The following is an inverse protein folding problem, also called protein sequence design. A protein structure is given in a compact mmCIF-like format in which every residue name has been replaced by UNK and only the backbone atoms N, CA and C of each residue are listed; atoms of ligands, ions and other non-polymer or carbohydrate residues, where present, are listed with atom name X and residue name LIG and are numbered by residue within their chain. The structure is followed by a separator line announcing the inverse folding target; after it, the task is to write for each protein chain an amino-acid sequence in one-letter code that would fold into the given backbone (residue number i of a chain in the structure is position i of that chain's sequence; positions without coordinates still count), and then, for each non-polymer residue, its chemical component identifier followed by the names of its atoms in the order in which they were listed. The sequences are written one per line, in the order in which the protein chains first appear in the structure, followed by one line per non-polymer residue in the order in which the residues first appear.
data_IF_690494590009
#
_entry.id   IF_690494590009
#
_cell.length_a   1.000
_cell.length_b   1.000
_cell.length_c   1.000
_cell.angle_alpha   90.00
_cell.angle_beta   90.00
_cell.angle_gamma   90.00
#
_symmetry.space_group_name_H-M   'P 1'
#
loop_
_entity.id
_entity.type
_entity.pdbx_description
1 polymer ?
#
# COMPACT_ATOMS: atom_id res chain seq x y z
N UNK A 1 58.26 34.28 -7.33
CA UNK A 1 57.58 32.61 -6.98
C UNK A 1 55.89 33.27 -6.96
N UNK A 2 55.56 33.61 -6.40
CA UNK A 2 54.40 34.81 -5.53
C UNK A 2 53.70 34.88 -6.59
N UNK A 3 53.85 36.07 -7.52
CA UNK A 3 53.16 36.44 -8.93
C UNK A 3 52.77 34.80 -9.37
N UNK A 4 52.78 33.75 -9.99
CA UNK A 4 52.01 33.01 -10.48
C UNK A 4 50.85 32.07 -9.74
N UNK A 5 51.31 31.94 -7.92
CA UNK A 5 49.94 31.48 -7.01
C UNK A 5 49.08 32.46 -6.82
N UNK A 6 49.28 33.77 -7.03
CA UNK A 6 48.14 34.79 -7.03
C UNK A 6 47.41 34.59 -8.25
N UNK A 7 47.97 34.46 -9.38
CA UNK A 7 47.29 34.39 -11.24
C UNK A 7 46.39 33.40 -11.21
N UNK A 8 46.41 32.46 -10.37
CA UNK A 8 46.02 31.23 -10.18
C UNK A 8 44.42 31.14 -9.00
N UNK A 9 44.96 31.93 -8.13
CA UNK A 9 43.78 31.81 -6.97
C UNK A 9 42.74 33.17 -8.02
N UNK A 10 43.16 33.86 -8.76
CA UNK A 10 42.39 34.76 -9.30
C UNK A 10 40.97 34.53 -10.85
N UNK A 11 42.34 33.31 -10.88
CA UNK A 11 41.51 32.44 -12.34
C UNK A 11 40.99 31.65 -11.54
N UNK A 12 41.05 31.14 -10.11
CA UNK A 12 39.03 29.91 -9.84
C UNK A 12 38.23 30.81 -8.91
N UNK A 13 38.55 32.19 -9.09
CA UNK A 13 37.29 32.62 -7.84
C UNK A 13 36.72 33.41 -9.53
N UNK A 14 37.16 33.46 -10.74
CA UNK A 14 36.20 34.11 -11.90
C UNK A 14 35.50 33.40 -12.29
N UNK A 15 36.47 31.65 -12.19
CA UNK A 15 35.87 30.86 -13.05
C UNK A 15 34.32 30.03 -12.26
N UNK A 16 34.42 30.55 -10.46
CA UNK A 16 33.57 29.87 -9.48
C UNK A 16 32.45 30.94 -9.98
N UNK A 17 32.62 32.49 -9.71
CA UNK A 17 31.92 33.43 -9.84
C UNK A 17 30.94 33.10 -11.26
N UNK A 18 31.73 33.26 -12.53
CA UNK A 18 30.45 32.56 -13.54
C UNK A 18 29.90 31.53 -13.49
N UNK A 19 30.45 30.21 -13.21
CA UNK A 19 29.72 29.17 -13.01
C UNK A 19 28.35 29.41 -11.93
N UNK A 20 28.25 30.39 -10.66
CA UNK A 20 27.40 30.61 -10.32
C UNK A 20 26.51 31.51 -10.65
N UNK A 21 27.08 32.47 -11.34
CA UNK A 21 26.01 33.40 -12.25
C UNK A 21 25.46 32.67 -13.59
N UNK A 22 26.42 31.46 -14.32
CA UNK A 22 25.38 30.99 -15.31
C UNK A 22 24.27 29.39 -14.49
N UNK A 23 24.35 29.40 -12.99
CA UNK A 23 23.66 28.73 -12.56
C UNK A 23 22.19 29.02 -12.32
N UNK A 24 22.66 30.69 -11.41
CA UNK A 24 22.02 31.23 -11.19
C UNK A 24 20.56 31.54 -12.83
N UNK A 25 21.40 31.94 -13.37
CA UNK A 25 20.26 32.76 -14.81
C UNK A 25 19.78 31.17 -15.43
N UNK A 26 20.37 29.70 -15.07
CA UNK A 26 20.10 28.47 -15.48
C UNK A 26 18.34 28.48 -14.99
N UNK A 27 18.47 28.86 -13.59
CA UNK A 27 17.68 28.78 -12.27
C UNK A 27 16.54 29.55 -12.86
N UNK A 28 17.34 30.66 -12.79
CA UNK A 28 15.78 32.08 -13.32
C UNK A 28 15.06 32.05 -14.82
N UNK A 29 15.77 30.74 -15.71
CA UNK A 29 15.38 30.90 -16.93
C UNK A 29 14.37 29.75 -16.73
N UNK A 30 14.59 28.51 -15.84
CA UNK A 30 14.01 27.14 -15.36
C UNK A 30 12.68 27.51 -14.67
N UNK A 31 12.68 28.43 -13.83
CA UNK A 31 11.59 28.98 -12.69
C UNK A 31 10.64 29.36 -13.62
N UNK A 32 11.63 30.96 -14.22
CA UNK A 32 10.67 31.60 -14.97
C UNK A 32 9.57 30.76 -16.23
N UNK A 33 10.01 29.83 -17.02
CA UNK A 33 9.36 28.80 -17.98
C UNK A 33 8.33 28.08 -17.03
N UNK A 34 8.84 27.36 -15.53
CA UNK A 34 7.88 26.81 -14.93
C UNK A 34 6.80 27.21 -14.87
N UNK A 35 6.72 28.46 -14.46
CA UNK A 35 5.45 29.56 -14.05
C UNK A 35 4.96 30.18 -14.92
N UNK A 36 5.17 31.22 -16.33
CA UNK A 36 4.51 31.18 -17.10
C UNK A 36 4.11 30.55 -18.16
N UNK A 37 4.99 29.75 -18.52
CA UNK A 37 4.65 28.93 -19.83
C UNK A 37 4.01 27.47 -19.53
N UNK A 38 4.11 27.09 -18.00
CA UNK A 38 3.24 25.83 -17.60
C UNK A 38 2.13 26.08 -18.08
N UNK A 39 1.25 25.28 -18.99
CA UNK A 39 0.16 25.02 -18.80
C UNK A 39 -0.93 24.89 -17.40
N UNK A 40 -0.28 24.01 -16.25
CA UNK A 40 -0.80 23.82 -15.14
C UNK A 40 -0.67 25.04 -14.40
N UNK A 41 -0.04 26.25 -14.34
CA UNK A 41 -0.02 27.68 -13.81
C UNK A 41 -1.32 28.77 -13.80
N UNK A 42 -2.58 28.25 -14.59
CA UNK A 42 -3.54 28.49 -14.54
C UNK A 42 -4.54 27.84 -13.99
N UNK A 43 -4.34 26.65 -13.51
CA UNK A 43 -4.86 25.99 -12.06
C UNK A 43 -5.14 26.47 -10.87
N UNK A 44 -6.16 26.58 -10.43
CA UNK A 44 -6.13 26.94 -9.11
C UNK A 44 -5.29 26.28 -8.01
N UNK A 45 -4.73 27.12 -6.61
CA UNK A 45 -3.79 25.87 -5.96
C UNK A 45 -3.43 26.97 -4.63
N UNK A 46 -2.74 26.76 -4.11
CA UNK A 46 -1.74 27.67 -3.59
C UNK A 46 -0.11 28.27 -4.22
N UNK A 47 0.11 29.24 -4.78
CA UNK A 47 0.59 30.20 -5.01
C UNK A 47 1.77 29.59 -5.04
N UNK A 48 2.51 29.09 -3.63
CA UNK A 48 3.66 28.01 -3.55
C UNK A 48 4.07 26.99 -4.38
N UNK A 49 2.74 26.29 -4.81
CA UNK A 49 2.77 25.27 -5.89
C UNK A 49 2.85 25.21 -6.55
N UNK A 50 3.13 26.87 -7.46
CA UNK A 50 3.64 26.93 -8.62
C UNK A 50 5.16 26.88 -8.74
N UNK A 51 5.92 26.91 -7.55
CA UNK A 51 7.28 27.09 -7.40
C UNK A 51 7.91 26.15 -6.70
N UNK A 52 7.04 25.16 -5.99
CA UNK A 52 7.75 23.90 -5.34
C UNK A 52 6.46 22.59 -4.80
N UNK A 53 7.01 21.55 -4.57
CA UNK A 53 5.75 20.58 -4.64
C UNK A 53 6.76 20.41 -2.86
N UNK A 54 7.38 21.31 -2.11
CA UNK A 54 8.23 20.92 -0.91
C UNK A 54 6.80 20.83 0.16
N UNK A 55 6.21 21.56 -0.02
CA UNK A 55 5.07 21.57 1.27
C UNK A 55 4.12 20.34 1.02
N UNK A 56 3.66 20.17 -0.56
CA UNK A 56 3.11 19.14 -0.41
C UNK A 56 3.76 17.80 0.15
N UNK A 57 5.00 17.26 -0.41
CA UNK A 57 6.21 16.71 0.34
C UNK A 57 6.27 16.14 1.75
N UNK A 58 6.25 17.44 2.08
CA UNK A 58 5.91 17.85 3.89
C UNK A 58 4.35 16.90 4.40
N UNK A 59 3.53 17.29 3.49
CA UNK A 59 2.25 16.46 3.90
C UNK A 59 2.48 15.86 3.55
N UNK A 60 2.70 15.25 2.83
CA UNK A 60 2.93 13.81 2.41
C UNK A 60 3.92 12.89 3.70
N UNK A 61 4.49 13.15 4.22
CA UNK A 61 4.88 12.16 5.41
C UNK A 61 4.55 12.68 6.52
N UNK A 62 2.88 13.69 6.70
CA UNK A 62 2.30 13.64 8.37
C UNK A 62 1.05 13.36 7.58
N UNK A 63 0.20 14.13 6.61
CA UNK A 63 -1.09 14.84 6.65
C UNK A 63 -1.56 15.20 5.22
N UNK A 64 -1.26 14.61 4.10
CA UNK A 64 -1.71 14.81 3.08
C UNK A 64 -3.00 14.71 2.41
N UNK A 65 -4.03 13.65 3.57
CA UNK A 65 -5.07 13.87 2.72
C UNK A 65 -5.88 14.79 3.24
N UNK A 66 -5.81 15.04 4.89
CA UNK A 66 -6.26 16.37 5.14
C UNK A 66 -5.77 17.52 4.65
N UNK A 67 -4.50 17.64 4.05
CA UNK A 67 -3.97 18.94 3.58
C UNK A 67 -4.94 19.24 2.05
N UNK A 68 -4.69 18.23 1.34
CA UNK A 68 -5.27 18.14 0.26
C UNK A 68 -7.16 18.25 0.22
N UNK A 69 -7.68 17.26 1.30
CA UNK A 69 -8.86 17.62 1.37
C UNK A 69 -9.12 19.54 1.76
N UNK A 70 -8.50 20.15 2.50
CA UNK A 70 -9.00 21.46 2.67
C UNK A 70 -8.27 21.98 1.26
N UNK A 71 -7.69 21.75 0.35
CA UNK A 71 -7.67 22.61 -1.13
C UNK A 71 -8.63 22.33 -1.74
N UNK A 72 -9.17 21.41 -1.53
CA UNK A 72 -10.16 21.36 -2.63
C UNK A 72 -11.47 21.94 -1.85
N UNK A 73 -11.64 22.35 -0.66
CA UNK A 73 -12.77 22.78 -0.02
C UNK A 73 -12.28 24.51 -0.29
N UNK A 74 -11.31 25.04 -0.61
CA UNK A 74 -10.85 26.26 -1.11
C UNK A 74 -10.77 26.48 -2.55
N UNK A 75 -10.49 26.10 -3.19
CA UNK A 75 -10.01 26.15 -4.69
C UNK A 75 -10.69 25.51 -5.63
N UNK A 76 -11.72 24.26 -5.41
CA UNK A 76 -12.61 23.36 -6.11
C UNK A 76 -12.32 22.07 -6.53
N UNK A 77 -12.68 21.53 -7.56
CA UNK A 77 -12.55 19.87 -7.30
C UNK A 77 -11.25 19.53 -8.39
N UNK A 78 -10.62 21.07 -8.91
CA UNK A 78 -9.61 20.67 -9.68
C UNK A 78 -8.42 21.73 -9.12
N UNK A 79 -7.21 20.53 -8.21
CA UNK A 79 -6.24 21.88 -7.64
C UNK A 79 -4.60 21.57 -8.26
N UNK A 80 -4.07 22.18 -8.01
CA UNK A 80 -2.27 22.52 -8.45
C UNK A 80 -1.95 22.45 -7.11
N UNK A 81 -1.20 20.66 -6.75
CA UNK A 81 -0.76 20.80 -5.36
C UNK A 81 0.71 20.88 -5.56
N UNK A 82 1.26 20.79 -6.73
CA UNK A 82 2.76 20.86 -7.29
C UNK A 82 3.15 21.73 -8.55
N UNK A 83 4.42 21.89 -9.16
CA UNK A 83 4.78 22.43 -9.68
C UNK A 83 4.59 21.52 -11.50
N UNK A 84 4.12 20.38 -10.99
CA UNK A 84 3.97 19.33 -12.13
C UNK A 84 2.79 18.55 -11.59
N UNK A 85 1.94 18.56 -10.42
CA UNK A 85 1.08 18.09 -10.38
C UNK A 85 -0.16 18.48 -9.71
N UNK A 86 -1.26 17.46 -9.95
CA UNK A 86 -2.59 18.03 -10.29
C UNK A 86 -3.50 17.02 -8.93
N UNK A 87 -4.38 17.58 -7.92
CA UNK A 87 -4.96 16.76 -7.30
C UNK A 87 -6.34 16.75 -8.28
N UNK A 88 -7.11 15.82 -8.05
CA UNK A 88 -8.35 16.43 -9.03
C UNK A 88 -9.62 15.29 -8.08
N UNK A 89 -10.49 15.76 -7.11
CA UNK A 89 -11.74 15.54 -6.49
C UNK A 89 -13.20 15.61 -7.59
N UNK A 90 -13.27 15.04 -8.77
CA UNK A 90 -14.31 14.99 -9.62
C UNK A 90 -14.65 13.55 -10.92
N UNK A 91 -15.70 13.20 -10.33
CA UNK A 91 -16.10 11.63 -11.28
C UNK A 91 -16.08 11.75 -12.28
N UNK A 92 -16.13 12.45 -13.05
CA UNK A 92 -15.78 12.69 -14.88
C UNK A 92 -14.31 12.63 -15.19
N UNK A 93 -13.95 13.29 -14.31
CA UNK A 93 -12.16 12.76 -14.25
C UNK A 93 -11.61 11.26 -13.91
N UNK A 94 -11.72 11.34 -12.58
CA UNK A 94 -12.19 9.68 -12.34
C UNK A 94 -11.72 8.71 -13.07
N UNK A 95 -13.03 8.96 -14.27
CA UNK A 95 -13.09 7.89 -15.32
C UNK A 95 -12.62 8.11 -16.06
N UNK A 96 -12.26 8.97 -16.63
CA UNK A 96 -11.30 9.24 -17.74
C UNK A 96 -9.83 8.89 -17.54
N UNK A 97 -9.54 9.34 -16.29
CA UNK A 97 -8.13 8.84 -15.96
C UNK A 97 -8.10 7.65 -15.43
N UNK A 98 -8.48 6.59 -15.08
CA UNK A 98 -8.78 4.96 -15.31
C UNK A 98 -9.16 4.27 -16.33
N UNK A 99 -9.72 5.31 -17.18
CA UNK A 99 -9.97 4.18 -18.25
C UNK A 99 -8.95 3.43 -18.88
N UNK A 100 -9.42 1.91 -19.08
CA UNK A 100 -8.82 0.52 -19.26
C UNK A 100 -8.33 1.08 -21.07
N UNK A 101 -8.36 1.69 -21.76
CA UNK A 101 -7.78 1.50 -23.10
C UNK A 101 -7.57 3.28 -23.61
N UNK A 102 -5.84 3.58 -23.76
CA UNK A 102 -5.14 4.99 -24.33
C UNK A 102 -5.13 5.67 -22.73
N UNK A 103 -5.38 4.69 -21.79
CA UNK A 103 -5.08 5.87 -20.37
C UNK A 103 -3.91 6.65 -19.96
N UNK A 104 -3.94 6.76 -18.47
CA UNK A 104 -2.75 7.67 -18.35
C UNK A 104 -1.46 6.60 -17.43
N UNK A 105 -0.59 6.68 -18.24
CA UNK A 105 0.60 5.79 -17.33
C UNK A 105 0.79 6.19 -15.71
N UNK A 106 1.10 5.37 -15.29
CA UNK A 106 1.52 5.30 -13.73
C UNK A 106 2.91 6.45 -13.83
N UNK A 107 2.74 7.52 -12.32
CA UNK A 107 3.90 8.50 -12.54
C UNK A 107 4.84 7.45 -12.10
N UNK A 108 6.49 7.72 -11.84
CA UNK A 108 7.74 7.28 -11.43
C UNK A 108 7.96 6.99 -10.22
N UNK A 109 6.82 7.98 -9.15
CA UNK A 109 6.27 7.64 -7.97
C UNK A 109 6.13 5.86 -7.65
N UNK A 110 5.90 5.32 -8.45
CA UNK A 110 5.65 4.05 -8.02
C UNK A 110 6.44 3.63 -7.81
N UNK A 111 7.79 3.23 -9.17
CA UNK A 111 9.04 2.90 -9.13
C UNK A 111 10.29 3.52 -7.83
N UNK A 112 9.55 4.65 -7.52
CA UNK A 112 10.16 5.06 -5.88
C UNK A 112 9.34 4.63 -5.22
N UNK A 113 8.18 4.57 -4.65
CA UNK A 113 7.79 3.72 -3.73
C UNK A 113 8.12 2.16 -3.51
N UNK A 114 8.53 1.83 -4.53
CA UNK A 114 8.99 0.30 -4.14
C UNK A 114 10.19 -0.21 -5.35
N UNK A 115 11.45 0.47 -5.30
CA UNK A 115 12.39 -0.18 -5.91
C UNK A 115 12.72 -1.42 -5.98
N UNK A 116 13.88 -1.72 -6.60
CA UNK A 116 15.04 -2.93 -7.06
C UNK A 116 13.93 -4.09 -7.26
N UNK A 117 12.58 -3.96 -7.00
CA UNK A 117 11.44 -4.99 -7.50
C UNK A 117 10.32 -4.72 -8.56
N UNK A 118 10.48 -5.91 -9.15
CA UNK A 118 9.07 -4.74 -10.35
C UNK A 118 7.77 -5.89 -10.22
N UNK A 119 6.69 -5.31 -10.19
CA UNK A 119 5.40 -5.89 -10.25
C UNK A 119 4.51 -5.50 -10.72
N UNK A 120 3.15 -6.08 -10.62
CA UNK A 120 1.97 -5.41 -11.30
C UNK A 120 1.74 -3.95 -10.75
N UNK A 121 2.02 -3.61 -9.48
CA UNK A 121 1.43 -2.10 -8.81
C UNK A 121 2.58 -1.43 -9.14
N UNK A 122 3.75 -1.37 -9.23
CA UNK A 122 4.61 -0.28 -9.27
C UNK A 122 5.08 -0.23 -10.80
N UNK A 123 5.02 -1.35 -11.49
CA UNK A 123 5.42 -1.50 -13.20
C UNK A 123 5.20 -0.25 -13.75
N UNK A 124 5.48 0.73 -14.35
CA UNK A 124 5.52 1.30 -15.59
C UNK A 124 5.65 1.11 -17.35
N UNK A 125 6.27 -0.30 -17.46
CA UNK A 125 5.75 -1.06 -18.66
C UNK A 125 4.32 -1.53 -18.81
N UNK A 126 3.77 -1.32 -19.99
CA UNK A 126 2.91 -1.42 -20.44
C UNK A 126 2.34 -2.73 -20.57
N UNK A 127 3.75 -3.66 -21.46
CA UNK A 127 3.16 -4.98 -22.06
C UNK A 127 3.52 -5.81 -20.85
N UNK A 128 4.50 -5.70 -20.16
CA UNK A 128 4.84 -5.98 -18.56
C UNK A 128 3.70 -6.17 -18.05
N UNK A 129 2.72 -4.96 -17.57
CA UNK A 129 1.63 -5.19 -16.51
C UNK A 129 0.46 -6.01 -17.23
N UNK A 130 0.73 -5.93 -18.75
CA UNK A 130 -0.94 -6.77 -19.60
C UNK A 130 -0.34 -8.17 -19.11
N UNK A 131 1.11 -8.54 -19.63
CA UNK A 131 1.34 -9.81 -19.66
C UNK A 131 1.24 -10.62 -18.13
N UNK A 132 1.30 -10.06 -17.25
CA UNK A 132 1.02 -10.32 -15.77
C UNK A 132 -0.17 -10.29 -15.14
N UNK A 133 -0.61 -9.03 -15.19
CA UNK A 133 -2.42 -9.00 -15.22
C UNK A 133 -3.29 -10.09 -15.79
N UNK A 134 -2.88 -10.80 -16.91
CA UNK A 134 -3.52 -11.66 -17.77
C UNK A 134 -3.33 -13.35 -16.92
N UNK A 135 -2.07 -12.75 -16.39
CA UNK A 135 -1.81 -14.38 -15.36
C UNK A 135 -2.43 -14.32 -13.94
N UNK A 136 -2.56 -13.21 -13.69
CA UNK A 136 -1.92 -13.09 -12.12
C UNK A 136 -4.11 -11.97 -11.69
N UNK A 137 -4.58 -11.83 -12.88
CA UNK A 137 -6.71 -12.23 -13.18
C UNK A 137 -7.04 -13.46 -12.90
N UNK A 138 -6.50 -14.56 -13.14
CA UNK A 138 -7.89 -15.68 -12.97
C UNK A 138 -7.23 -16.45 -11.19
N UNK A 139 -6.15 -15.73 -10.60
CA UNK A 139 -6.58 -16.18 -8.73
C UNK A 139 -7.48 -15.38 -8.29
N UNK A 140 -7.83 -14.32 -8.91
CA UNK A 140 -8.62 -13.68 -8.13
C UNK A 140 -10.03 -13.73 -8.88
N UNK A 141 -10.77 -14.61 -9.51
CA UNK A 141 -11.41 -14.67 -9.82
C UNK A 141 -12.68 -15.57 -8.92
N UNK A 142 -13.98 -15.19 -9.08
CA UNK A 142 -14.91 -15.87 -8.34
C UNK A 142 -14.52 -17.05 -7.87
N UNK A 143 -14.71 -17.85 -9.01
CA UNK A 143 -14.51 -19.38 -8.83
C UNK A 143 -13.10 -19.51 -8.21
N UNK A 144 -11.96 -19.04 -8.54
CA UNK A 144 -10.73 -19.53 -7.63
C UNK A 144 -10.95 -19.29 -5.63
N UNK A 145 -11.39 -17.67 -5.80
CA UNK A 145 -11.48 -17.60 -4.08
C UNK A 145 -12.11 -18.05 -3.86
N UNK A 146 -13.41 -18.81 -3.81
CA UNK A 146 -13.90 -20.41 -3.42
C UNK A 146 -12.84 -21.52 -2.92
N UNK A 147 -12.16 -21.62 -3.83
CA UNK A 147 -11.33 -22.72 -3.45
C UNK A 147 -10.47 -21.62 -2.26
N UNK A 148 -10.28 -20.75 -1.59
CA UNK A 148 -9.38 -20.39 -0.46
C UNK A 148 -10.27 -19.44 0.52
N UNK A 149 -11.62 -19.96 0.16
CA UNK A 149 -12.91 -19.13 0.96
C UNK A 149 -12.66 -20.14 2.52
N UNK A 150 -12.22 -21.54 2.56
CA UNK A 150 -12.34 -22.17 3.75
C UNK A 150 -10.98 -21.35 4.48
N UNK A 151 -10.18 -21.48 4.07
CA UNK A 151 -8.53 -20.72 4.96
C UNK A 151 -9.18 -19.60 6.06
N UNK A 152 -10.00 -18.38 4.58
CA UNK A 152 -10.31 -17.34 5.36
C UNK A 152 -11.51 -17.08 6.16
N UNK A 153 -12.20 -18.06 6.16
CA UNK A 153 -13.48 -18.46 7.18
C UNK A 153 -12.66 -19.07 8.48
N UNK A 154 -11.84 -19.82 8.46
CA UNK A 154 -11.09 -20.55 9.33
C UNK A 154 -10.40 -19.39 10.38
N UNK A 155 -9.53 -18.66 9.43
CA UNK A 155 -9.40 -17.30 10.41
C UNK A 155 -9.99 -16.51 10.86
N UNK A 156 -11.24 -16.00 9.98
CA UNK A 156 -12.22 -15.06 10.86
C UNK A 156 -12.67 -15.57 12.04
N UNK A 157 -12.59 -17.06 12.09
CA UNK A 157 -13.24 -17.38 13.62
C UNK A 157 -12.34 -17.53 14.40
N UNK A 158 -11.22 -17.98 14.02
CA UNK A 158 -9.72 -17.77 14.75
C UNK A 158 -9.62 -16.54 15.47
N UNK A 159 -10.12 -15.28 14.84
CA UNK A 159 -9.84 -13.94 15.41
C UNK A 159 -10.81 -13.59 15.89
N UNK A 160 -12.34 -14.07 15.84
CA UNK A 160 -13.44 -13.76 16.66
C UNK A 160 -13.18 -14.61 17.95
N UNK A 161 -12.89 -15.73 17.92
CA UNK A 161 -13.16 -16.70 19.25
C UNK A 161 -11.70 -15.71 19.65
N UNK A 162 -10.34 -15.41 19.52
CA UNK A 162 -9.33 -14.86 20.27
C UNK A 162 -10.09 -13.13 20.94
N UNK A 163 -10.51 -12.81 20.10
CA UNK A 163 -11.62 -11.00 20.50
C UNK A 163 -12.46 -11.22 22.00
N UNK A 164 -13.03 -12.64 21.47
CA UNK A 164 -14.21 -12.87 22.34
C UNK A 164 -13.50 -13.46 24.11
N UNK A 165 -12.10 -13.98 23.94
CA UNK A 165 -11.12 -14.61 25.06
C UNK A 165 -10.46 -13.02 25.99
N UNK A 166 -10.36 -12.11 24.76
CA UNK A 166 -9.66 -11.00 25.42
C UNK A 166 -10.85 -9.89 26.15
N UNK A 167 -12.19 -10.14 25.55
CA UNK A 167 -13.91 -9.60 25.73
C UNK A 167 -13.97 -10.20 27.39
N UNK A 168 -13.61 -11.40 27.26
CA UNK A 168 -14.12 -12.16 28.99
C UNK A 168 -12.96 -11.86 29.96
N UNK A 169 -11.47 -11.55 29.65
CA UNK A 169 -10.91 -11.35 30.37
C UNK A 169 -11.07 -9.33 30.90
N UNK A 170 -11.00 -8.62 29.52
CA UNK A 170 -10.95 -7.53 30.08
C UNK A 170 -12.28 -6.50 30.45
N UNK A 171 -13.56 -7.15 29.73
CA UNK A 171 -14.53 -6.41 29.48
C UNK A 171 -14.85 -5.56 27.84
N UNK A 172 -13.69 -5.42 27.14
CA UNK A 172 -13.41 -5.24 26.24
C UNK A 172 -12.41 -6.12 24.83
N UNK A 173 -12.45 -5.49 23.39
CA UNK A 173 -11.53 -6.07 22.73
C UNK A 173 -10.35 -5.48 21.80
N UNK A 174 -9.73 -5.03 21.63
CA UNK A 174 -9.08 -4.50 20.49
C UNK A 174 -9.47 -5.33 18.97
N UNK A 175 -10.49 -4.75 18.72
CA UNK A 175 -10.79 -5.52 17.04
C UNK A 175 -9.44 -5.35 16.05
N UNK A 176 -8.91 -3.93 16.05
CA UNK A 176 -7.73 -3.40 15.05
C UNK A 176 -6.54 -4.57 15.56
N UNK A 177 -5.92 -4.72 16.77
CA UNK A 177 -5.52 -5.78 16.77
C UNK A 177 -5.06 -7.30 16.15
N UNK A 178 -6.51 -7.49 16.39
CA UNK A 178 -6.60 -8.95 15.79
C UNK A 178 -6.56 -8.90 13.89
N UNK A 179 -7.38 -7.98 13.47
CA UNK A 179 -7.34 -7.94 12.25
C UNK A 179 -5.88 -7.95 11.63
N UNK A 180 -5.31 -6.63 12.25
CA UNK A 180 -4.01 -6.51 12.02
C UNK A 180 -2.68 -7.49 12.51
N UNK A 181 -2.86 -8.25 13.23
CA UNK A 181 -2.15 -9.23 14.04
C UNK A 181 -1.93 -10.19 13.20
N UNK A 182 -3.26 -10.75 12.45
CA UNK A 182 -3.08 -12.34 12.30
C UNK A 182 -3.09 -12.43 10.53
N UNK A 183 -2.28 -12.59 9.97
CA UNK A 183 -1.45 -12.50 8.84
C UNK A 183 -2.14 -13.75 7.64
N UNK A 184 -3.42 -13.63 7.13
CA UNK A 184 -4.12 -14.49 6.06
C UNK A 184 -3.48 -14.59 4.73
N UNK A 185 -3.24 -13.36 4.04
CA UNK A 185 -2.53 -13.16 2.93
C UNK A 185 -1.29 -13.97 2.73
N UNK A 186 -0.33 -14.36 3.68
CA UNK A 186 0.55 -15.13 3.88
C UNK A 186 0.03 -16.47 3.44
N UNK A 187 -0.93 -17.04 4.33
CA UNK A 187 -1.16 -18.43 3.79
C UNK A 187 -2.13 -18.04 2.34
N UNK A 188 -2.21 -17.76 1.60
CA UNK A 188 -3.65 -17.61 0.40
C UNK A 188 -1.85 -17.08 -0.54
N UNK A 189 -0.93 -17.02 -0.21
CA UNK A 189 -0.11 -16.88 -1.08
C UNK A 189 0.78 -18.06 -1.58
N UNK A 190 1.32 -18.09 -0.12
CA UNK A 190 2.49 -18.98 0.36
C UNK A 190 2.15 -20.55 0.71
N UNK A 191 0.69 -21.07 0.68
CA UNK A 191 0.30 -22.03 1.21
C UNK A 191 0.54 -22.29 2.63
N UNK A 192 1.16 -20.96 3.56
CA UNK A 192 1.49 -22.07 5.18
C UNK A 192 0.38 -21.58 5.98
N UNK A 193 0.45 -22.04 7.11
CA UNK A 193 -0.10 -21.85 8.23
C UNK A 193 -0.51 -20.66 8.70
N UNK A 194 -1.31 -20.12 8.90
CA UNK A 194 -1.56 -18.51 9.12
C UNK A 194 -1.28 -18.40 10.57
N UNK A 195 -0.89 -17.40 10.99
CA UNK A 195 -0.94 -17.03 12.21
C UNK A 195 -0.42 -15.32 12.41
N UNK A 196 0.09 -15.14 14.14
CA UNK A 196 0.51 -14.21 14.28
C UNK A 196 1.54 -13.55 13.44
N UNK A 197 1.90 -12.16 13.35
CA UNK A 197 2.77 -11.76 12.64
C UNK A 197 4.58 -12.27 13.00
N UNK A 198 5.24 -12.97 11.63
CA UNK A 198 6.37 -13.79 12.07
C UNK A 198 7.18 -12.32 11.55
N UNK A 199 8.37 -12.94 11.50
CA UNK A 199 9.75 -11.56 11.61
C UNK A 199 9.73 -11.47 9.85
N UNK A 200 9.56 -12.34 8.88
CA UNK A 200 9.21 -11.50 7.62
C UNK A 200 8.15 -10.78 7.29
N UNK A 201 6.79 -10.54 7.53
CA UNK A 201 5.77 -9.63 7.57
C UNK A 201 6.53 -8.43 7.79
N UNK A 202 6.64 -8.51 9.50
CA UNK A 202 7.75 -7.44 10.09
C UNK A 202 8.40 -6.92 9.27
N UNK A 203 9.61 -7.22 8.46
CA UNK A 203 10.48 -6.82 7.86
C UNK A 203 9.76 -5.99 6.25
N UNK A 204 8.68 -6.96 5.91
CA UNK A 204 7.97 -6.11 4.53
C UNK A 204 7.07 -4.84 4.94
N UNK A 205 6.42 -4.89 5.91
CA UNK A 205 5.71 -3.90 6.90
C UNK A 205 6.90 -2.72 7.14
N UNK A 206 7.75 -2.72 7.61
CA UNK A 206 8.71 -1.94 7.93
C UNK A 206 9.62 -1.40 7.03
N UNK A 207 9.49 -2.24 5.87
CA UNK A 207 10.30 -1.48 4.29
C UNK A 207 8.97 -1.07 3.39
N UNK A 208 8.41 -0.86 3.85
CA UNK A 208 6.94 -0.38 3.07
C UNK A 208 6.54 1.22 4.24
N UNK A 209 6.99 1.16 5.33
CA UNK A 209 6.40 2.34 6.20
C UNK A 209 7.83 3.33 5.74
N UNK A 210 8.72 3.28 5.03
CA UNK A 210 9.85 3.86 4.27
C UNK A 210 9.76 4.23 3.12
N UNK A 211 8.22 3.77 2.54
CA UNK A 211 8.08 3.87 1.28
C UNK A 211 7.77 5.60 1.13
N UNK A 212 6.94 5.88 2.27
CA UNK A 212 6.58 7.54 1.70
C UNK A 212 8.30 8.50 2.10
N UNK A 213 9.10 8.27 2.52
CA UNK A 213 10.37 8.55 2.57
C UNK A 213 11.11 8.77 1.30
N UNK A 214 11.22 7.49 0.80
CA UNK A 214 11.96 6.70 -0.14
C UNK A 214 11.49 7.59 -1.31
N UNK A 215 9.92 7.49 -1.86
CA UNK A 215 9.52 8.01 -2.70
C UNK A 215 9.37 9.44 -3.10
N UNK A 216 10.19 10.39 -1.51
CA UNK A 216 10.06 11.62 -1.83
C UNK A 216 11.43 12.13 -1.69
N UNK A 217 12.37 11.43 -1.51
CA UNK A 217 14.27 11.63 -1.10
C UNK A 217 14.94 10.20 -1.81
N UNK A 218 14.21 10.14 -3.52
CA UNK A 218 14.93 8.77 -4.35
C UNK A 218 16.38 9.23 -4.51
N UNK A 219 17.03 10.57 -4.61
CA UNK A 219 18.28 10.55 -4.90
C UNK A 219 19.31 10.35 -3.49
N UNK A 220 18.70 10.65 -2.05
CA UNK A 220 19.09 10.46 -1.22
C UNK A 220 19.38 9.51 -0.61
N UNK A 221 18.39 8.22 -0.90
CA UNK A 221 18.14 7.05 -0.80
C UNK A 221 19.67 5.96 -1.61
N UNK A 222 19.51 6.62 -3.16
CA UNK A 222 20.30 5.79 -3.61
C UNK A 222 21.69 6.48 -3.34
N UNK A 223 22.08 7.31 -2.72
CA UNK A 223 23.37 7.41 -2.47
C UNK A 223 23.51 6.87 -1.06
N UNK A 224 22.85 6.75 -0.14
CA UNK A 224 22.90 6.28 1.09
C UNK A 224 22.83 4.66 1.24
N UNK A 225 22.29 4.13 0.16
CA UNK A 225 22.22 2.35 -0.39
C UNK A 225 24.07 2.23 -0.63
N UNK A 226 24.72 3.20 -1.06
CA UNK A 226 26.25 3.13 -1.43
C UNK A 226 26.95 3.49 -0.26
N UNK A 227 26.36 4.10 0.48
CA UNK A 227 27.60 4.28 1.62
C UNK A 227 26.96 3.02 2.85
N UNK A 228 28.42 2.45 3.52
CA UNK A 228 27.95 1.42 4.20
C UNK A 228 27.49 2.31 5.77
N UNK A 229 26.54 3.18 5.92
CA UNK A 229 26.32 3.59 7.14
C UNK A 229 25.72 2.53 8.35
N UNK A 230 25.70 2.53 9.55
CA UNK A 230 25.54 1.60 10.63
C UNK A 230 23.74 1.35 10.70
N UNK A 231 22.94 2.60 10.34
CA UNK A 231 21.38 2.94 10.07
C UNK A 231 21.05 2.38 9.05
N UNK A 232 21.56 1.54 7.88
CA UNK A 232 21.34 0.96 7.01
C UNK A 232 21.65 -0.55 7.04
N UNK A 233 22.29 -1.13 7.88
CA UNK A 233 22.42 -2.22 8.07
C UNK A 233 21.24 -3.13 8.31
N UNK A 234 20.16 -2.82 9.37
CA UNK A 234 19.43 -3.45 9.75
C UNK A 234 18.03 -3.92 8.31
N UNK A 235 18.07 -2.43 7.49
CA UNK A 235 17.26 -2.34 6.13
C UNK A 235 17.96 -3.45 5.42
N UNK A 236 19.03 -3.35 5.20
CA UNK A 236 19.70 -4.31 4.00
C UNK A 236 19.85 -5.88 4.83
N UNK A 237 19.64 -6.35 6.19
CA UNK A 237 19.66 -7.67 6.71
C UNK A 237 18.22 -7.98 6.43
N UNK A 238 17.03 -7.31 6.47
CA UNK A 238 15.16 -7.43 6.35
C UNK A 238 15.21 -7.37 5.11
N UNK A 239 15.90 -7.00 4.22
CA UNK A 239 15.77 -6.99 2.52
C UNK A 239 16.29 -8.49 2.17
N UNK A 240 17.40 -9.26 3.24
CA UNK A 240 18.03 -9.70 2.97
C UNK A 240 16.91 -11.30 3.03
N UNK A 241 16.68 -10.99 4.39
CA UNK A 241 15.44 -12.10 5.12
C UNK A 241 14.81 -12.41 4.15
N UNK A 242 13.96 -11.32 3.82
CA UNK A 242 12.80 -11.19 2.84
C UNK A 242 12.90 -11.86 1.31
N UNK A 243 14.07 -11.52 0.86
CA UNK A 243 14.55 -12.89 -0.43
C UNK A 243 14.68 -14.01 -0.12
N UNK A 244 15.44 -14.49 1.28
CA UNK A 244 15.45 -16.00 1.30
C UNK A 244 13.78 -16.48 1.59
N UNK A 245 13.59 -15.88 3.02
CA UNK A 245 12.32 -16.24 3.46
C UNK A 245 11.27 -16.74 1.86
N UNK A 246 11.32 -15.98 1.46
CA UNK A 246 10.21 -15.91 -0.08
C UNK A 246 10.69 -16.57 -1.00
N UNK A 247 12.34 -16.96 -1.41
CA UNK A 247 13.01 -18.20 -1.96
C UNK A 247 12.56 -19.55 -1.77
N UNK A 248 12.66 -19.48 -0.35
CA UNK A 248 12.10 -20.96 0.24
C UNK A 248 10.95 -21.58 0.39
N UNK A 249 10.01 -20.31 0.55
CA UNK A 249 8.68 -20.59 0.49
C UNK A 249 7.85 -20.69 -1.13
N UNK A 250 8.47 -19.99 -1.94
CA UNK A 250 8.31 -20.44 -3.54
C UNK A 250 9.00 -22.13 -3.62
N UNK A 251 9.99 -22.30 -3.53
CA UNK A 251 10.45 -23.45 -3.50
C UNK A 251 10.06 -24.80 -2.97
N UNK A 252 9.76 -24.60 -1.54
CA UNK A 252 8.18 -25.42 -0.64
C UNK A 252 7.23 -25.43 -1.74
N UNK A 253 6.67 -24.41 -1.81
CA UNK A 253 5.11 -25.06 -2.50
C UNK A 253 5.53 -25.67 -3.97
N UNK A 254 6.78 -25.30 -4.83
CA UNK A 254 6.43 -26.32 -6.09
C UNK A 254 7.13 -27.25 -5.90
N UNK A 255 7.75 -28.17 -4.70
CA UNK A 255 8.57 -29.17 -4.25
C UNK A 255 6.79 -30.08 -3.61
N UNK A 256 5.95 -29.69 -3.04
CA UNK A 256 4.73 -29.89 -2.42
C UNK A 256 3.80 -30.14 -4.02
N UNK A 257 3.89 -28.93 -5.09
CA UNK A 257 2.92 -29.37 -5.91
C UNK A 257 3.62 -30.40 -7.14
N UNK A 258 4.58 -30.40 -6.88
CA UNK A 258 5.44 -31.54 -8.18
C UNK A 258 4.94 -32.76 -7.59
N UNK A 259 5.56 -33.09 -6.34
CA UNK A 259 4.93 -34.42 -5.40
C UNK A 259 3.47 -35.00 -4.91
N UNK A 260 2.49 -34.22 -5.36
CA UNK A 260 0.95 -34.36 -5.01
C UNK A 260 0.23 -32.92 -5.58
N UNK A 261 -0.34 -32.76 -6.38
CA UNK A 261 -1.06 -31.38 -7.19
C UNK A 261 -2.21 -31.85 -6.81
N UNK A 262 -2.54 -32.50 -6.29
CA UNK A 262 -4.14 -32.45 -5.43
C UNK A 262 -4.19 -32.26 -4.02
N UNK A 263 -3.26 -32.52 -3.41
CA UNK A 263 -3.00 -32.37 -2.33
C UNK A 263 -2.45 -31.16 -1.66
N UNK A 264 -1.84 -30.57 -2.91
CA UNK A 264 -1.30 -29.28 -2.63
C UNK A 264 -2.25 -28.15 -2.18
N UNK A 265 -2.36 -27.14 -1.04
CA UNK A 265 -3.32 -26.30 -0.46
C UNK A 265 -3.45 -25.18 -1.76
N UNK A 266 -4.54 -24.87 -1.72
CA UNK A 266 -5.09 -24.19 -2.71
C UNK A 266 -4.70 -22.40 -2.09
N UNK A 267 -3.53 -21.66 -3.14
CA UNK A 267 -3.38 -20.33 -3.15
C UNK A 267 -3.58 -19.74 -4.22
N UNK A 268 -3.74 -18.26 -4.10
CA UNK A 268 -3.79 -17.70 -5.06
C UNK A 268 -3.27 -17.75 -6.07
N UNK A 269 -1.76 -18.37 -6.09
CA UNK A 269 -0.82 -18.27 -6.70
C UNK A 269 -0.72 -19.99 -7.43
N UNK A 270 -1.21 -20.66 -7.20
CA UNK A 270 -1.58 -21.94 -7.49
C UNK A 270 -1.67 -22.27 -9.28
N UNK A 271 -2.37 -21.33 -9.84
CA UNK A 271 -2.32 -20.89 -11.16
C UNK A 271 -0.89 -20.28 -12.03
N UNK A 272 -0.43 -19.39 -11.08
CA UNK A 272 1.07 -19.16 -11.70
C UNK A 272 2.07 -20.16 -11.78
N UNK A 273 2.04 -21.21 -10.49
CA UNK A 273 2.84 -22.58 -10.57
C UNK A 273 2.53 -23.59 -11.36
N UNK A 274 1.03 -23.64 -12.47
CA UNK A 274 0.46 -24.52 -13.27
C UNK A 274 1.25 -24.48 -15.13
N UNK A 275 1.29 -22.98 -15.09
CA UNK A 275 1.92 -22.52 -16.23
C UNK A 275 3.35 -22.61 -16.85
N UNK A 276 4.15 -23.15 -15.42
CA UNK A 276 5.20 -23.48 -15.81
C UNK A 276 6.19 -22.14 -16.69
N UNK A 277 7.08 -22.90 -18.05
CA UNK A 277 7.40 -21.70 -18.43
C UNK A 277 6.49 -20.84 -19.28
N UNK A 278 5.58 -20.77 -19.30
CA UNK A 278 4.56 -19.54 -19.80
C UNK A 278 3.89 -18.72 -18.72
N UNK A 279 4.33 -19.18 -17.44
CA UNK A 279 3.94 -18.73 -16.19
C UNK A 279 5.13 -17.31 -16.36
N UNK A 280 4.92 -17.19 -14.52
CA UNK A 280 5.83 -15.95 -14.45
C UNK A 280 7.28 -16.31 -13.85
N UNK A 281 8.57 -16.02 -14.14
CA UNK A 281 9.58 -16.64 -13.07
C UNK A 281 9.71 -16.46 -11.53
N UNK A 282 10.44 -17.12 -10.79
CA UNK A 282 10.30 -17.18 -9.24
C UNK A 282 10.66 -16.01 -8.70
N UNK A 283 11.29 -15.19 -9.61
CA UNK A 283 11.35 -13.40 -8.91
C UNK A 283 10.32 -12.84 -9.29
N UNK A 284 9.55 -12.96 -10.11
CA UNK A 284 8.28 -12.60 -10.43
C UNK A 284 6.85 -12.90 -9.40
N UNK A 285 6.89 -14.14 -9.31
CA UNK A 285 6.41 -14.57 -8.45
C UNK A 285 6.35 -13.87 -6.87
N UNK A 286 8.04 -13.93 -6.44
CA UNK A 286 8.45 -13.26 -5.15
C UNK A 286 7.81 -12.11 -5.47
N UNK A 287 7.96 -11.25 -5.94
CA UNK A 287 7.63 -9.68 -6.30
C UNK A 287 6.27 -9.43 -5.80
N UNK A 288 5.46 -10.54 -6.71
CA UNK A 288 3.63 -10.06 -6.63
C UNK A 288 3.52 -10.77 -5.01
N UNK A 289 4.03 -11.95 -5.01
CA UNK A 289 3.81 -12.07 -3.51
C UNK A 289 3.70 -11.37 -2.52
N UNK A 290 4.71 -10.49 -2.37
CA UNK A 290 5.19 -9.35 -1.38
C UNK A 290 4.37 -7.99 -1.75
N UNK A 291 3.91 -7.80 -3.02
CA UNK A 291 3.08 -7.11 -3.33
C UNK A 291 1.75 -7.37 -2.74
N UNK A 292 0.70 -8.85 -2.56
CA UNK A 292 -0.40 -9.24 -2.25
C UNK A 292 -0.07 -9.00 -0.92
N UNK A 293 0.61 -9.32 0.02
CA UNK A 293 0.61 -9.86 1.37
C UNK A 293 0.74 -8.10 1.96
N UNK A 294 1.57 -7.00 1.48
CA UNK A 294 1.81 -5.86 1.96
C UNK A 294 0.24 -5.27 1.85
N UNK A 295 0.09 -4.72 0.61
CA UNK A 295 -1.16 -4.37 0.21
C UNK A 295 -2.65 -5.29 0.52
N UNK A 296 -2.78 -6.48 0.88
CA UNK A 296 -3.96 -7.32 1.15
C UNK A 296 -4.02 -6.90 3.00
N UNK A 297 -2.90 -7.10 3.85
CA UNK A 297 -2.90 -7.19 5.15
C UNK A 297 -3.98 -6.29 5.42
N UNK A 298 -2.57 -4.93 5.42
CA UNK A 298 -2.99 -3.60 6.32
C UNK A 298 -4.42 -2.86 5.91
N UNK A 299 -4.75 -2.67 4.62
CA UNK A 299 -5.95 -2.32 3.78
C UNK A 299 -6.95 -2.91 4.18
N UNK A 300 -6.92 -4.29 3.93
CA UNK A 300 -8.43 -4.71 4.50
C UNK A 300 -8.59 -5.23 6.31
N UNK A 301 -7.45 -5.40 7.22
CA UNK A 301 -7.61 -4.92 8.08
C UNK A 301 -8.23 -3.84 9.13
N UNK A 302 -7.77 -2.67 8.07
CA UNK A 302 -8.19 -1.37 8.46
C UNK A 302 -9.63 -1.15 8.18
N UNK A 303 -9.97 -1.47 6.48
CA UNK A 303 -11.53 -1.70 5.89
C UNK A 303 -12.04 -2.11 6.92
N UNK A 304 -11.94 -3.27 7.63
CA UNK A 304 -12.89 -4.26 8.82
C UNK A 304 -12.99 -3.37 10.00
N UNK A 305 -11.77 -2.69 10.51
CA UNK A 305 -11.86 -2.69 11.87
C UNK A 305 -12.70 -1.06 11.75
N UNK A 306 -12.57 -0.59 10.62
CA UNK A 306 -13.90 0.95 10.12
C UNK A 306 -14.65 0.78 9.92
N UNK A 307 -15.11 -0.66 9.09
CA UNK A 307 -16.52 -1.15 8.79
C UNK A 307 -16.94 -1.90 10.54
N UNK A 308 -16.37 -2.17 11.40
CA UNK A 308 -16.86 -2.50 12.64
C UNK A 308 -16.88 -1.46 13.26
N UNK A 309 -16.06 -0.64 13.25
CA UNK A 309 -16.34 1.04 14.23
C UNK A 309 -17.86 1.38 13.73
N UNK A 310 -18.06 1.69 12.56
CA UNK A 310 -19.35 2.77 11.83
C UNK A 310 -20.39 1.81 12.12
N UNK A 311 -20.84 0.69 12.28
CA UNK A 311 -21.97 -0.53 12.35
C UNK A 311 -21.96 -0.26 13.55
N UNK A 312 -21.23 -0.43 14.83
CA UNK A 312 -20.96 -0.13 16.13
C UNK A 312 -21.55 1.13 16.17
N UNK A 313 -21.34 2.23 16.03
CA UNK A 313 -21.69 3.74 15.94
C UNK A 313 -23.60 3.51 15.43
N UNK A 314 -23.81 3.03 14.81
CA UNK A 314 -25.22 2.98 13.99
C UNK A 314 -26.14 2.00 14.64
N UNK A 315 -26.47 2.01 15.77
CA UNK A 315 -27.67 1.04 16.16
C UNK A 315 -28.80 0.37 15.10
N UNK A 316 -29.24 1.23 14.97
CA UNK A 316 -30.30 1.03 13.31
C UNK A 316 -30.07 0.44 12.65
N UNK A 317 -28.38 0.61 12.36
CA UNK A 317 -27.83 -0.17 11.13
C UNK A 317 -27.86 -1.94 11.51
N UNK A 318 -27.27 -1.33 12.71
CA UNK A 318 -26.69 -2.99 13.10
C UNK A 318 -28.00 -4.03 13.36
N UNK A 319 -28.81 -3.23 14.06
CA UNK A 319 -29.99 -3.99 14.67
C UNK A 319 -30.57 -4.92 13.17
N UNK A 320 -30.50 -4.21 12.19
CA UNK A 320 -30.98 -4.54 11.16
C UNK A 320 -30.30 -5.36 10.33
N UNK A 321 -29.06 -5.68 10.45
CA UNK A 321 -28.08 -6.42 10.19
C UNK A 321 -27.89 -7.52 11.09
N UNK A 322 -28.10 -7.17 11.89
CA UNK A 322 -28.19 -8.10 12.83
C UNK A 322 -29.34 -9.56 12.43
N UNK A 323 -30.52 -8.79 12.40
CA UNK A 323 -31.68 -9.10 12.56
C UNK A 323 -31.29 -9.85 10.51
N UNK A 324 -31.15 -9.91 10.00
CA UNK A 324 -30.55 -10.39 8.82
C UNK A 324 -30.00 -11.80 8.92
N UNK A 325 -28.47 -11.58 9.84
CA UNK A 325 -27.41 -12.66 9.73
C UNK A 325 -28.29 -13.58 11.01
N UNK A 326 -29.36 -13.19 12.11
CA UNK A 326 -29.55 -14.49 12.26
C UNK A 326 -30.55 -15.26 11.53
N UNK A 327 -31.15 -14.90 10.54
CA UNK A 327 -31.83 -15.68 9.53
C UNK A 327 -31.03 -16.43 9.10
N UNK A 328 -29.73 -16.29 8.73
CA UNK A 328 -28.89 -17.24 7.79
C UNK A 328 -28.57 -18.87 8.53
N UNK A 329 -28.69 -19.48 7.85
CA UNK A 329 -28.12 -21.06 8.22
C UNK A 329 -26.35 -20.85 8.52
N UNK A 330 -26.25 -22.02 10.40
CA UNK A 330 -25.34 -22.07 11.09
C UNK A 330 -23.86 -22.24 10.01
N UNK A 331 -24.03 -22.91 9.02
CA UNK A 331 -23.12 -23.14 7.90
C UNK A 331 -23.18 -22.23 6.80
N UNK A 332 -23.80 -20.99 7.01
CA UNK A 332 -23.20 -20.02 5.96
C UNK A 332 -22.10 -19.44 5.17
N UNK A 333 -22.10 -19.13 4.06
CA UNK A 333 -20.72 -19.33 3.15
C UNK A 333 -20.53 -17.75 2.78
N UNK A 334 -19.78 -17.43 1.77
CA UNK A 334 -20.24 -16.45 0.93
C UNK A 334 -21.25 -16.30 0.17
N UNK A 335 -21.60 -17.18 -0.59
CA UNK A 335 -22.39 -17.56 -1.40
C UNK A 335 -23.92 -16.89 -0.76
N UNK A 336 -24.25 -16.95 0.64
CA UNK A 336 -25.19 -16.41 1.13
C UNK A 336 -25.54 -15.13 1.55
N UNK A 337 -23.93 -14.65 0.96
CA UNK A 337 -23.89 -13.34 1.50
C UNK A 337 -23.57 -12.48 0.32
N UNK A 338 -24.90 -11.20 -0.19
CA UNK A 338 -24.81 -10.64 -0.79
C UNK A 338 -24.07 -9.90 -1.05
N UNK A 339 -23.60 -8.20 0.02
CA UNK A 339 -22.92 -7.38 -0.60
C UNK A 339 -22.09 -7.45 1.15
N UNK A 340 -22.18 -8.05 1.91
CA UNK A 340 -21.81 -8.44 3.34
C UNK A 340 -20.16 -8.63 3.21
N UNK A 341 -19.68 -8.40 4.21
CA UNK A 341 -18.02 -9.26 3.60
C UNK A 341 -18.49 -10.32 4.65
N UNK A 342 -17.87 -11.52 4.53
CA UNK A 342 -17.81 -12.78 5.35
C UNK A 342 -17.26 -12.22 7.07
N UNK A 343 -16.18 -11.61 7.23
CA UNK A 343 -15.18 -11.59 8.36
C UNK A 343 -16.76 -10.31 9.24
N UNK A 344 -17.28 -9.52 8.45
CA UNK A 344 -18.10 -8.46 9.33
C UNK A 344 -19.64 -9.50 9.59
N UNK A 345 -19.99 -10.60 8.49
CA UNK A 345 -20.88 -11.13 8.39
C UNK A 345 -21.02 -12.04 10.02
N UNK A 346 -20.00 -12.96 10.45
CA UNK A 346 -19.09 -13.33 11.30
C UNK A 346 -19.28 -12.74 12.88
N UNK A 347 -18.75 -11.65 12.39
CA UNK A 347 -18.42 -10.96 13.59
C UNK A 347 -19.64 -10.48 14.22
N UNK A 348 -20.69 -9.71 13.68
CA UNK A 348 -21.99 -9.10 14.56
C UNK A 348 -22.82 -10.38 14.45
N UNK A 349 -23.29 -11.77 13.81
CA UNK A 349 -23.25 -12.83 14.41
C UNK A 349 -22.66 -13.52 15.93
N UNK A 350 -21.66 -12.98 16.06
CA UNK A 350 -21.16 -13.94 17.18
C UNK A 350 -20.98 -12.32 18.34
N UNK A 351 -21.06 -11.37 18.39
CA UNK A 351 -21.63 -10.39 18.73
C UNK A 351 -22.34 -8.99 18.21
N UNK A 352 -23.52 -9.77 18.50
CA UNK A 352 -25.18 -9.01 18.08
C UNK A 352 -25.00 -7.30 19.01
N UNK A 353 -24.45 -7.39 20.34
CA UNK A 353 -24.67 -6.20 20.62
C UNK A 353 -23.62 -5.32 21.10
N UNK A 354 -22.11 -5.55 20.38
CA UNK A 354 -21.11 -4.71 20.37
C UNK A 354 -21.18 -3.92 19.97
N UNK A 355 -20.83 -2.80 20.54
CA UNK A 355 -20.88 -1.62 21.32
C UNK A 355 -19.14 -0.70 21.00
N UNK A 356 -19.42 0.91 20.64
CA UNK A 356 -17.54 0.91 20.88
C UNK A 356 -17.53 1.38 22.40
N UNK A 357 -16.09 0.76 22.71
CA UNK A 357 -16.45 0.74 24.54
C UNK A 357 -15.84 2.17 24.78
N UNK A 358 -15.74 2.77 26.04
CA UNK A 358 -15.22 4.21 26.27
C UNK A 358 -14.18 3.64 27.52
N UNK A 359 -14.15 2.56 27.46
CA UNK A 359 -12.84 2.09 28.47
C UNK A 359 -11.56 2.62 27.83
N UNK A 360 -10.33 2.70 28.39
CA UNK A 360 -9.11 3.46 28.17
C UNK A 360 -9.09 4.55 27.95
N UNK A 361 -10.40 5.13 27.70
CA UNK A 361 -10.58 6.83 27.30
C UNK A 361 -10.33 6.92 26.00
N UNK A 362 -10.91 5.71 25.46
CA UNK A 362 -11.27 5.69 24.08
C UNK A 362 -12.74 6.09 23.77
N UNK A 363 -12.71 7.32 22.82
CA UNK A 363 -14.08 7.66 22.51
C UNK A 363 -14.29 7.99 20.84
N UNK A 364 -15.81 8.51 20.62
CA UNK A 364 -16.05 9.16 19.39
C UNK A 364 -15.27 10.21 18.74
N UNK A 365 -14.71 10.95 19.66
CA UNK A 365 -13.73 12.90 20.07
C UNK A 365 -12.21 12.32 19.09
N UNK A 366 -12.04 11.10 19.75
CA UNK A 366 -10.54 10.54 19.22
C UNK A 366 -10.40 10.74 17.60
N UNK A 367 -11.89 10.27 16.89
CA UNK A 367 -12.01 9.92 15.23
C UNK A 367 -12.56 11.23 14.65
N UNK A 368 -12.49 12.56 15.15
CA UNK A 368 -12.49 13.78 14.86
C UNK A 368 -11.64 15.02 14.32
N UNK A 369 -10.68 14.15 14.40
CA UNK A 369 -9.39 14.34 14.41
C UNK A 369 -8.69 15.03 12.55
#
# INVERSE_FOLDING_TARGET
MDSQLEGGFLRLETTGLFLLFLCTLYLLYHVTCTIFFNPLSRLPGPWISCWTDAILKYHWLKTKAQYVHRLHQRYGPVVRVGPHEVDISDITAVKEIHRVKDGYRKAPFYQNLVPNTNNLFNTLDVEFHRHNRRLLSSPLSESSLKSVEPTVDDYVKTAIASMKREMDERGTADVAKFWLGWQVYESLVFANSYGQKNQYIKDLEGLAAKGSIRSTFPALITIATKLPLPIFKETAAAAQRIRDYSAEAVARYKRDFANNPAAAKPTLFRKLFEAGEAGLSDDEIRAEAQAYIVAGSDTTATTLTYLVYSVCCRGDARQKLVKELMELPDDFGHSDLRELRLATARFFRAFPNACVSSIEGMSQDDMEL
#
